data_IF_560219037922
#
_entry.id   IF_560219037922
#
_cell.length_a   1.000
_cell.length_b   1.000
_cell.length_c   1.000
_cell.angle_alpha   90.00
_cell.angle_beta   90.00
_cell.angle_gamma   90.00
#
_symmetry.space_group_name_H-M   'P 1'
#
loop_
_entity.id
_entity.type
_entity.pdbx_description
1 polymer ?
#
# COMPACT_ATOMS: atom_id res chain seq x y z
N UNK A 1 3.58 11.67 3.62
CA UNK A 1 4.99 10.41 4.15
C UNK A 1 5.78 10.33 3.31
N UNK A 2 5.33 9.66 2.16
CA UNK A 2 6.14 9.18 1.09
C UNK A 2 7.24 9.94 0.52
N UNK A 3 6.67 11.47 0.50
CA UNK A 3 8.33 12.38 0.06
C UNK A 3 9.13 12.61 1.09
N UNK A 4 9.33 12.29 2.03
CA UNK A 4 9.94 11.99 3.77
C UNK A 4 11.06 11.18 2.83
N UNK A 5 10.95 9.86 1.94
CA UNK A 5 11.97 9.34 1.58
C UNK A 5 12.90 9.94 0.81
N UNK A 6 13.84 8.89 0.26
CA UNK A 6 14.74 9.67 -0.94
C UNK A 6 14.09 8.75 -2.24
N UNK A 7 13.09 9.55 -2.56
CA UNK A 7 12.52 9.27 -3.91
C UNK A 7 12.77 10.15 -5.17
N UNK A 8 12.82 9.50 -6.46
CA UNK A 8 13.02 10.39 -7.67
C UNK A 8 11.59 10.73 -7.97
N UNK A 9 10.25 10.04 -8.20
CA UNK A 9 9.12 10.35 -8.39
C UNK A 9 8.19 10.02 -7.87
N UNK A 10 6.81 10.24 -7.38
CA UNK A 10 5.40 10.01 -7.45
C UNK A 10 4.60 10.26 -8.43
N UNK A 11 3.76 9.01 -8.89
CA UNK A 11 2.65 9.56 -9.40
C UNK A 11 1.08 9.28 -8.35
N UNK A 12 0.27 10.40 -8.07
CA UNK A 12 -0.74 10.17 -7.25
C UNK A 12 -2.09 10.05 -8.11
N UNK A 13 -2.84 8.99 -8.41
CA UNK A 13 -3.83 8.77 -9.88
C UNK A 13 -4.93 9.09 -8.37
N UNK A 14 -6.37 10.09 -9.05
CA UNK A 14 -7.47 9.66 -8.27
C UNK A 14 -8.34 9.77 -9.09
N UNK A 15 -9.45 9.67 -9.18
CA UNK A 15 -10.57 9.19 -9.99
C UNK A 15 -11.53 10.48 -9.67
N UNK A 16 -11.09 11.41 -8.76
CA UNK A 16 -11.87 12.73 -8.37
C UNK A 16 -11.22 14.13 -8.28
N UNK A 17 -10.91 14.42 -9.53
CA UNK A 17 -10.96 16.05 -9.09
C UNK A 17 -10.54 17.03 -8.27
N UNK A 18 -12.65 16.80 -8.05
CA UNK A 18 -13.12 18.15 -6.71
C UNK A 18 -12.23 18.02 -5.78
N UNK A 19 -12.01 16.23 -5.41
CA UNK A 19 -11.30 15.77 -4.01
C UNK A 19 -9.99 16.04 -3.90
N UNK A 20 -9.09 16.08 -5.14
CA UNK A 20 -7.97 16.77 -4.93
C UNK A 20 -7.50 18.37 -4.86
N UNK A 21 -8.60 18.67 -5.40
CA UNK A 21 -8.46 20.49 -5.45
C UNK A 21 -9.18 20.91 -3.76
N UNK A 22 -10.34 20.38 -3.21
CA UNK A 22 -10.36 20.37 -2.02
C UNK A 22 -9.64 19.86 -1.17
N UNK A 23 -9.23 18.98 -0.82
CA UNK A 23 -7.37 18.90 -0.45
C UNK A 23 -6.31 19.71 -0.26
N UNK A 24 -6.36 19.94 -1.58
CA UNK A 24 -5.30 21.51 -1.64
C UNK A 24 -5.76 22.53 -0.67
N UNK A 25 -6.83 22.87 -0.96
CA UNK A 25 -7.32 24.52 -0.36
C UNK A 25 -7.99 24.09 0.96
N UNK A 26 -8.47 23.08 1.63
CA UNK A 26 -9.10 22.90 3.24
C UNK A 26 -8.00 22.26 3.80
N UNK A 27 -7.15 21.49 3.48
CA UNK A 27 -6.67 20.71 4.21
C UNK A 27 -4.89 20.90 3.62
N UNK A 28 -4.48 21.84 3.60
CA UNK A 28 -3.12 21.90 3.23
C UNK A 28 -2.33 22.02 4.61
N UNK A 29 -2.51 21.60 5.80
CA UNK A 29 -1.66 20.82 7.15
C UNK A 29 -1.55 19.23 6.73
N UNK A 30 -2.68 18.84 6.21
CA UNK A 30 -2.39 17.39 5.93
C UNK A 30 -1.19 16.90 4.95
N UNK A 31 -1.07 17.90 3.27
CA UNK A 31 -1.00 17.61 2.32
C UNK A 31 0.92 18.36 2.43
N UNK A 32 0.75 19.15 3.63
CA UNK A 32 2.00 19.83 3.69
C UNK A 32 2.62 20.29 2.49
N UNK A 33 2.62 20.87 1.71
CA UNK A 33 3.19 21.23 0.46
C UNK A 33 3.18 20.27 -0.79
N UNK A 34 2.87 18.49 -0.11
CA UNK A 34 2.86 17.67 -1.72
C UNK A 34 2.42 17.70 -2.62
N UNK A 35 1.78 18.67 -2.92
CA UNK A 35 0.81 19.12 -4.49
C UNK A 35 1.60 19.17 -5.36
N UNK A 36 2.94 20.46 -4.13
CA UNK A 36 3.64 21.67 -5.33
C UNK A 36 5.04 20.82 -5.52
N UNK A 37 5.15 19.94 -4.33
CA UNK A 37 6.62 19.12 -4.62
C UNK A 37 7.13 18.44 -6.27
N UNK A 38 8.28 19.12 -6.73
CA UNK A 38 8.20 18.96 -8.54
C UNK A 38 8.76 17.65 -8.66
N UNK A 39 8.59 16.54 -7.33
CA UNK A 39 8.53 14.93 -7.89
C UNK A 39 7.38 14.18 -8.33
N UNK A 40 5.99 15.35 -7.43
CA UNK A 40 5.09 14.76 -7.61
C UNK A 40 4.59 14.89 -8.98
N UNK A 41 3.61 13.86 -9.98
CA UNK A 41 2.66 13.94 -10.57
C UNK A 41 1.11 13.93 -10.26
N UNK A 42 0.32 14.37 -10.19
CA UNK A 42 -0.93 14.59 -9.93
C UNK A 42 -1.59 13.90 -11.20
N UNK A 43 -2.41 13.17 -11.42
CA UNK A 43 -3.43 12.23 -12.61
C UNK A 43 -4.64 12.02 -12.09
N UNK A 44 -5.48 12.38 -12.81
CA UNK A 44 -6.93 12.31 -12.54
C UNK A 44 -7.07 10.91 -13.67
N UNK A 45 -7.91 10.03 -12.77
CA UNK A 45 -8.72 8.96 -13.66
C UNK A 45 -8.94 7.94 -12.74
N UNK A 46 -9.55 7.03 -12.91
CA UNK A 46 -9.19 5.71 -13.31
C UNK A 46 -8.51 4.77 -13.41
N UNK A 47 -7.74 4.48 -11.74
CA UNK A 47 -6.31 4.04 -11.10
C UNK A 47 -6.40 2.48 -12.21
N UNK A 48 -7.51 1.46 -12.04
CA UNK A 48 -7.13 0.41 -13.13
C UNK A 48 -6.99 0.90 -14.60
N UNK A 49 -7.58 1.79 -14.95
CA UNK A 49 -7.23 2.38 -16.49
C UNK A 49 -5.96 2.40 -16.46
N UNK A 50 -5.39 3.38 -15.81
CA UNK A 50 -4.28 3.66 -15.72
C UNK A 50 -2.93 2.50 -15.28
N UNK A 51 -3.03 1.54 -14.43
CA UNK A 51 -2.21 0.67 -14.50
C UNK A 51 -2.14 -0.27 -15.86
N UNK A 52 -3.05 -0.44 -16.55
CA UNK A 52 -3.48 -0.92 -17.95
C UNK A 52 -2.80 -0.38 -19.10
N UNK A 53 -3.01 1.04 -19.23
CA UNK A 53 -2.13 1.80 -20.42
C UNK A 53 -0.63 2.20 -20.11
N UNK A 54 -0.52 2.19 -18.64
CA UNK A 54 1.14 3.27 -18.67
C UNK A 54 1.72 2.10 -18.92
N UNK A 55 2.97 2.81 -19.53
CA UNK A 55 4.28 2.25 -19.97
C UNK A 55 5.27 2.56 -19.00
N UNK A 56 5.40 3.58 -17.89
CA UNK A 56 5.84 4.15 -16.50
C UNK A 56 5.92 2.75 -15.43
N UNK A 57 6.95 2.60 -15.13
CA UNK A 57 7.59 1.61 -14.08
C UNK A 57 7.75 1.88 -13.04
N UNK A 58 6.98 1.04 -11.80
CA UNK A 58 7.61 1.73 -10.39
C UNK A 58 8.14 0.88 -9.59
N UNK A 59 8.83 1.41 -8.50
CA UNK A 59 9.35 0.18 -7.29
C UNK A 59 8.27 0.28 -6.33
N UNK A 60 7.25 1.55 -5.95
CA UNK A 60 6.51 0.69 -4.58
C UNK A 60 4.91 0.82 -5.49
N UNK A 61 4.18 0.35 -5.65
CA UNK A 61 3.00 0.77 -5.52
C UNK A 61 2.04 1.11 -4.22
N UNK A 62 1.05 1.83 -4.44
CA UNK A 62 0.77 1.89 -3.09
C UNK A 62 -0.94 2.19 -3.23
N UNK A 63 -2.00 1.24 -2.99
CA UNK A 63 -3.31 0.98 -2.85
C UNK A 63 -4.32 1.61 -1.81
N UNK A 64 -4.40 2.59 -1.82
CA UNK A 64 -5.41 3.42 -0.88
C UNK A 64 -6.37 3.79 -1.02
N UNK A 65 -7.83 2.78 -1.63
CA UNK A 65 -8.59 2.37 -1.72
C UNK A 65 -10.00 2.83 -0.85
N UNK A 66 -10.97 2.84 -1.10
CA UNK A 66 -12.13 2.73 -0.37
C UNK A 66 -12.61 0.92 -0.60
N UNK A 67 -13.31 0.49 0.08
CA UNK A 67 -13.94 -0.74 -0.04
C UNK A 67 -13.86 -1.31 -1.14
N UNK A 68 -14.22 -2.54 -1.08
CA UNK A 68 -14.10 -3.06 -2.45
C UNK A 68 -16.23 -3.24 -3.03
N UNK A 69 -16.18 -1.80 -3.03
CA UNK A 69 -17.65 -1.45 -3.19
C UNK A 69 -17.79 -0.77 -4.22
N UNK A 70 -18.57 -0.37 -4.89
CA UNK A 70 -18.87 0.86 -6.18
C UNK A 70 -17.51 0.69 -7.30
N UNK A 71 -17.25 2.11 -7.19
CA UNK A 71 -15.99 2.41 -8.15
C UNK A 71 -14.75 2.03 -7.52
N UNK A 72 -14.48 1.46 -6.37
CA UNK A 72 -13.16 1.49 -5.83
C UNK A 72 -13.00 -0.64 -6.01
N UNK A 73 -14.25 -1.16 -6.11
CA UNK A 73 -13.63 -2.62 -6.75
C UNK A 73 -13.26 -3.25 -8.07
N UNK A 74 -12.99 -2.68 -8.46
CA UNK A 74 -11.94 -2.72 -10.04
C UNK A 74 -10.59 -3.33 -9.38
N UNK A 75 -9.92 -2.20 -8.20
CA UNK A 75 -8.88 -2.31 -7.95
C UNK A 75 -8.58 -3.90 -6.81
N UNK A 76 -9.75 -4.58 -6.87
CA UNK A 76 -9.28 -5.82 -6.39
C UNK A 76 -9.59 -7.34 -6.67
N UNK A 77 -9.82 -6.99 -8.09
CA UNK A 77 -10.09 -7.56 -9.26
C UNK A 77 -8.62 -7.98 -10.11
N UNK A 78 -8.25 -9.59 -10.30
CA UNK A 78 -7.55 -10.36 -11.08
C UNK A 78 -6.67 -9.41 -11.93
N UNK A 79 -7.08 -8.93 -12.71
CA UNK A 79 -6.29 -8.10 -14.21
C UNK A 79 -5.92 -6.55 -13.73
N UNK A 80 -6.42 -6.19 -12.36
CA UNK A 80 -5.73 -4.82 -11.68
C UNK A 80 -4.33 -5.82 -11.40
N UNK A 81 -4.49 -6.43 -10.35
CA UNK A 81 -3.19 -6.87 -9.74
C UNK A 81 -2.22 -7.41 -10.81
N UNK A 82 -2.60 -8.35 -12.41
CA UNK A 82 -2.14 -8.73 -13.50
C UNK A 82 -1.11 -7.57 -13.85
N UNK A 83 -1.76 -6.23 -14.27
CA UNK A 83 -1.21 -4.80 -14.31
C UNK A 83 -0.52 -4.31 -13.61
N UNK A 84 -0.78 -4.47 -12.39
CA UNK A 84 0.12 -3.89 -11.04
C UNK A 84 1.67 -4.47 -11.55
N UNK A 85 1.33 -5.99 -11.52
CA UNK A 85 2.59 -6.30 -11.67
C UNK A 85 3.76 -6.55 -12.42
N UNK A 86 2.96 -5.92 -13.64
CA UNK A 86 3.59 -5.42 -15.25
C UNK A 86 4.32 -4.60 -15.19
N UNK A 87 3.57 -3.56 -14.15
CA UNK A 87 4.40 -2.08 -14.08
C UNK A 87 5.43 -2.02 -13.33
N UNK A 88 5.44 -3.01 -12.23
CA UNK A 88 6.77 -2.79 -11.11
C UNK A 88 7.83 -3.53 -11.79
N UNK A 89 8.95 -2.81 -11.25
CA UNK A 89 10.27 -2.95 -11.41
C UNK A 89 10.36 -4.13 -10.33
N UNK A 90 11.98 -5.11 -10.97
CA UNK A 90 12.38 -6.11 -10.36
C UNK A 90 12.61 -5.49 -8.91
N UNK A 91 12.17 -6.21 -7.88
CA UNK A 91 12.31 -5.91 -6.64
C UNK A 91 11.23 -4.94 -6.27
N UNK A 92 10.37 -4.62 -7.27
CA UNK A 92 9.27 -3.87 -6.69
C UNK A 92 8.14 -4.61 -5.97
N UNK A 93 7.33 -3.57 -5.37
CA UNK A 93 5.89 -4.20 -4.29
C UNK A 93 4.61 -3.38 -4.47
N UNK A 94 3.95 -4.17 -4.62
CA UNK A 94 2.73 -3.62 -4.29
C UNK A 94 2.01 -3.52 -2.77
N UNK A 95 1.44 -2.47 -2.05
CA UNK A 95 0.38 -2.41 -0.87
C UNK A 95 -0.76 -2.27 -1.17
N UNK A 96 -1.73 -2.77 0.01
CA UNK A 96 -2.76 -2.36 -0.94
C UNK A 96 -3.53 -1.95 0.52
N UNK A 97 -4.53 -1.24 0.95
CA UNK A 97 -5.56 -1.60 1.58
C UNK A 97 -6.42 -2.38 1.78
N UNK A 98 -6.90 -3.19 3.19
CA UNK A 98 -7.85 -4.42 2.98
C UNK A 98 -8.92 -4.22 4.38
N UNK A 99 -8.81 -3.17 4.95
CA UNK A 99 -10.13 -3.01 5.57
C UNK A 99 -9.37 -3.75 7.48
N UNK A 100 -10.91 -3.77 7.39
CA UNK A 100 -10.76 -4.17 9.36
C UNK A 100 -10.86 -5.54 9.14
N UNK A 101 -9.77 -6.14 9.86
CA UNK A 101 -9.78 -7.92 9.85
C UNK A 101 -10.94 -8.72 10.85
N UNK A 102 -11.53 -8.08 11.95
CA UNK A 102 -12.27 -8.52 12.13
C UNK A 102 -13.69 -8.85 11.63
N UNK A 103 -13.82 -7.07 10.87
CA UNK A 103 -15.20 -7.22 9.97
C UNK A 103 -15.21 -8.08 8.83
N UNK A 104 -14.21 -7.81 8.10
CA UNK A 104 -14.31 -8.00 6.37
C UNK A 104 -13.45 -9.03 5.94
N UNK A 105 -13.44 -10.19 7.26
CA UNK A 105 -12.16 -11.20 7.04
C UNK A 105 -12.69 -12.29 5.41
N UNK A 106 -13.53 -12.00 4.93
CA UNK A 106 -13.51 -12.88 4.00
C UNK A 106 -12.78 -12.21 2.85
N UNK A 107 -13.27 -10.39 2.41
CA UNK A 107 -12.99 -9.49 1.58
C UNK A 107 -11.11 -9.93 1.71
N UNK A 108 -10.87 -9.83 2.85
CA UNK A 108 -9.13 -10.11 2.82
C UNK A 108 -8.53 -11.32 2.47
N UNK A 109 -9.49 -12.61 2.67
CA UNK A 109 -9.12 -13.94 2.12
C UNK A 109 -8.96 -13.62 0.33
N UNK A 110 -10.43 -12.89 0.12
CA UNK A 110 -10.22 -13.08 -1.46
C UNK A 110 -8.98 -12.47 -1.94
N UNK A 111 -8.85 -11.05 -1.16
CA UNK A 111 -7.64 -10.12 -1.96
C UNK A 111 -6.47 -10.81 -1.65
N UNK A 112 -6.08 -11.87 -0.14
CA UNK A 112 -4.75 -12.88 -0.28
C UNK A 112 -4.44 -13.63 -1.73
N UNK A 113 -5.71 -14.09 -2.23
CA UNK A 113 -5.83 -15.84 -2.80
C UNK A 113 -5.52 -15.15 -3.96
N UNK A 114 -6.47 -14.10 -4.58
CA UNK A 114 -5.61 -13.38 -6.02
C UNK A 114 -4.35 -12.89 -6.41
N UNK A 115 -3.85 -12.09 -5.07
CA UNK A 115 -2.48 -11.85 -4.98
C UNK A 115 -1.42 -13.30 -5.22
N UNK A 116 -1.59 -13.95 -4.02
CA UNK A 116 -1.28 -15.22 -4.21
C UNK A 116 -0.78 -16.01 -5.63
N UNK A 117 -1.91 -15.82 -6.35
CA UNK A 117 -1.59 -16.24 -8.02
C UNK A 117 -0.87 -15.53 -8.92
N UNK A 118 -0.71 -14.60 -8.67
CA UNK A 118 0.05 -13.88 -9.25
C UNK A 118 1.30 -13.16 -9.41
N UNK A 119 1.52 -13.34 -8.06
CA UNK A 119 2.97 -13.00 -7.35
C UNK A 119 3.64 -14.56 -6.70
N UNK A 120 4.69 -14.21 -6.33
CA UNK A 120 5.78 -15.15 -6.12
C UNK A 120 5.63 -15.61 -4.40
N UNK A 121 5.69 -14.08 -3.93
CA UNK A 121 5.28 -13.72 -2.78
C UNK A 121 4.21 -12.73 -2.38
N UNK A 122 3.55 -13.02 -1.58
CA UNK A 122 2.11 -12.30 -0.97
C UNK A 122 1.66 -12.68 0.61
N UNK A 123 1.35 -11.55 1.48
CA UNK A 123 1.14 -11.41 2.35
C UNK A 123 0.30 -10.45 3.05
N UNK A 124 0.45 -10.54 4.29
CA UNK A 124 -0.62 -9.25 4.93
C UNK A 124 0.46 -8.92 6.38
N UNK A 125 0.50 -7.42 6.69
CA UNK A 125 0.77 -7.12 8.28
C UNK A 125 -0.56 -6.22 8.54
N UNK A 126 -0.23 -6.15 9.53
CA UNK A 126 -1.44 -5.37 10.37
C UNK A 126 -0.85 -4.23 11.16
N UNK A 127 -1.90 -2.93 11.02
CA UNK A 127 -1.45 -1.94 11.70
C UNK A 127 -2.29 -1.32 12.70
N UNK A 128 -1.74 -1.12 13.94
CA UNK A 128 -2.99 0.05 14.87
C UNK A 128 -3.46 0.87 14.49
N UNK A 129 -4.67 1.08 14.22
CA UNK A 129 -5.61 2.88 13.37
C UNK A 129 -6.60 2.82 14.40
N UNK A 130 -6.74 3.85 14.94
CA UNK A 130 -7.59 4.12 16.15
C UNK A 130 -8.63 3.95 15.83
N UNK A 131 -8.57 4.82 14.65
CA UNK A 131 -9.99 5.64 14.13
C UNK A 131 -11.46 4.47 13.81
N UNK A 132 -10.79 3.36 13.49
CA UNK A 132 -11.42 1.96 13.01
C UNK A 132 -11.61 1.20 14.15
N UNK A 133 -13.28 0.43 13.90
CA UNK A 133 -13.59 -0.28 14.80
C UNK A 133 -12.43 -1.10 14.83
N UNK A 134 -12.50 -2.10 16.33
CA UNK A 134 -11.68 -2.81 16.18
C UNK A 134 -10.20 -2.45 16.45
N UNK A 135 -9.78 -1.21 16.21
CA UNK A 135 -8.75 -0.94 16.74
C UNK A 135 -7.43 -1.18 15.62
N UNK A 136 -7.11 -1.98 14.67
CA UNK A 136 -6.50 -2.89 13.93
C UNK A 136 -7.06 -2.59 12.49
N UNK A 137 -6.19 -2.74 11.21
CA UNK A 137 -6.57 -2.52 9.91
C UNK A 137 -4.89 -3.54 9.30
N UNK A 138 -5.54 -4.13 8.40
CA UNK A 138 -5.14 -5.29 7.60
C UNK A 138 -4.41 -4.42 6.05
N UNK A 139 -2.98 -4.75 5.88
CA UNK A 139 -2.62 -4.26 4.81
C UNK A 139 -2.08 -5.31 4.05
N UNK A 140 -2.38 -5.80 2.76
CA UNK A 140 -2.23 -6.77 1.60
C UNK A 140 -0.93 -6.22 1.34
N UNK A 141 0.25 -7.41 0.89
CA UNK A 141 1.68 -6.89 0.31
C UNK A 141 1.67 -7.90 -0.87
N UNK A 142 2.58 -7.73 -1.71
CA UNK A 142 2.83 -8.35 -2.95
C UNK A 142 4.19 -8.34 -3.67
N UNK A 143 5.12 -9.00 -3.86
CA UNK A 143 6.04 -9.01 -4.77
C UNK A 143 6.87 -10.11 -5.55
N UNK A 144 7.40 -10.36 -5.95
CA UNK A 144 8.39 -11.54 -7.27
C UNK A 144 9.25 -12.13 -6.44
N UNK A 145 10.05 -10.40 -5.75
CA UNK A 145 11.69 -10.99 -5.19
C UNK A 145 11.75 -10.91 -3.42
N UNK A 146 10.17 -9.73 -2.95
CA UNK A 146 10.46 -9.57 -1.43
C UNK A 146 9.39 -10.19 -0.73
N UNK A 147 10.13 -10.56 0.32
CA UNK A 147 9.60 -10.92 1.56
C UNK A 147 9.71 -9.84 2.44
N UNK A 148 9.12 -8.47 3.37
CA UNK A 148 9.38 -7.30 3.71
C UNK A 148 9.31 -8.05 5.50
N UNK A 149 8.43 -9.04 5.61
CA UNK A 149 8.46 -9.92 7.14
C UNK A 149 9.73 -10.47 7.55
N UNK A 150 10.82 -11.09 6.18
CA UNK A 150 11.71 -11.67 6.23
C UNK A 150 12.94 -10.48 6.27
N UNK A 151 13.16 -9.13 6.43
CA UNK A 151 13.61 -8.20 6.69
C UNK A 151 14.62 -8.18 7.60
N UNK A 152 15.88 -8.39 7.96
CA UNK A 152 16.57 -8.61 8.80
C UNK A 152 16.37 -7.20 10.13
N UNK A 153 16.40 -7.33 11.18
CA UNK A 153 16.76 -5.89 12.37
C UNK A 153 17.86 -4.92 11.78
N UNK A 154 18.84 -5.62 11.34
CA UNK A 154 19.68 -5.41 11.53
C UNK A 154 20.02 -4.11 9.89
N UNK A 155 19.61 -4.41 8.69
CA UNK A 155 18.86 -3.50 7.65
C UNK A 155 18.09 -2.56 7.82
N UNK A 156 16.79 -2.85 8.90
CA UNK A 156 16.08 -2.04 9.05
C UNK A 156 16.45 -1.30 10.06
N UNK A 157 16.94 -1.14 10.72
CA UNK A 157 17.36 0.19 11.51
C UNK A 157 18.64 0.91 10.75
N UNK A 158 19.70 0.11 9.90
CA UNK A 158 20.65 0.96 9.12
C UNK A 158 19.63 1.50 8.10
N UNK A 159 18.32 1.16 7.44
CA UNK A 159 17.81 2.19 6.39
C UNK A 159 16.95 3.38 6.89
N UNK A 160 16.74 2.76 8.17
CA UNK A 160 15.94 4.27 9.23
C UNK A 160 17.02 4.95 9.21
N UNK A 161 18.08 4.79 9.95
CA UNK A 161 18.98 5.62 10.14
C UNK A 161 19.62 6.67 9.49
N UNK A 162 19.65 5.88 8.05
CA UNK A 162 20.30 6.32 6.74
C UNK A 162 19.40 7.35 6.22
N UNK A 163 18.08 7.19 6.00
CA UNK A 163 16.76 7.61 5.95
C UNK A 163 16.92 9.44 6.60
N UNK A 164 17.49 9.13 7.60
CA UNK A 164 16.81 10.50 9.15
C UNK A 164 15.58 10.62 9.16
N UNK A 165 14.32 9.66 8.53
CA UNK A 165 13.47 9.40 8.76
C UNK A 165 12.66 9.44 10.42
N UNK A 166 12.52 10.22 11.10
CA UNK A 166 11.82 10.49 12.24
C UNK A 166 10.31 9.52 12.73
N UNK A 167 9.55 8.53 12.43
CA UNK A 167 8.14 8.21 12.56
C UNK A 167 8.33 8.03 14.31
N UNK A 168 6.81 8.57 14.61
CA UNK A 168 6.39 8.63 15.83
C UNK A 168 5.47 7.20 16.06
N UNK A 169 5.46 5.83 15.11
CA UNK A 169 4.91 5.28 15.03
C UNK A 169 5.24 3.56 14.82
N UNK A 170 6.05 3.52 13.90
CA UNK A 170 7.27 2.84 13.05
C UNK A 170 8.39 3.01 13.23
N UNK A 171 8.92 1.49 13.77
CA UNK A 171 10.82 1.51 14.07
C UNK A 171 10.75 -0.33 13.83
N UNK A 172 11.80 -0.34 13.65
CA UNK A 172 12.69 -1.86 13.36
C UNK A 172 12.43 -2.78 14.45
N UNK A 173 11.54 -2.29 15.79
CA UNK A 173 11.13 -3.65 16.50
C UNK A 173 9.83 -3.34 16.59
N UNK A 174 8.91 -2.23 16.10
CA UNK A 174 7.91 -2.82 15.66
C UNK A 174 7.20 -3.28 13.98
N UNK A 175 8.13 -3.71 13.26
CA UNK A 175 7.85 -4.07 12.28
C UNK A 175 7.97 -5.42 12.35
N UNK A 176 8.62 -6.29 12.83
CA UNK A 176 8.37 -7.64 13.76
C UNK A 176 6.49 -7.56 13.56
N UNK A 177 6.54 -7.11 14.64
CA UNK A 177 5.52 -7.22 15.35
C UNK A 177 3.59 -6.75 14.24
N UNK A 178 4.05 -6.20 13.62
CA UNK A 178 3.41 -5.75 11.88
C UNK A 178 3.27 -6.93 11.35
N UNK A 179 4.17 -7.50 10.77
CA UNK A 179 4.02 -9.14 10.04
C UNK A 179 3.87 -10.34 10.85
N UNK A 180 3.71 -9.86 12.18
CA UNK A 180 3.11 -11.29 13.17
C UNK A 180 1.73 -11.06 13.44
N UNK A 181 0.78 -11.10 12.55
CA UNK A 181 -0.75 -10.95 12.81
C UNK A 181 -1.39 -11.92 13.53
N UNK A 182 -2.26 -11.64 14.23
CA UNK A 182 -3.02 -12.48 15.10
C UNK A 182 -3.31 -13.96 14.47
N UNK A 183 -3.34 -15.12 14.89
CA UNK A 183 -2.89 -16.19 14.41
C UNK A 183 -4.38 -16.64 13.43
N UNK A 184 -5.59 -16.09 13.89
CA UNK A 184 -7.10 -15.92 12.91
C UNK A 184 -6.28 -15.66 11.50
N UNK A 185 -5.43 -14.44 11.58
CA UNK A 185 -5.11 -14.29 10.11
C UNK A 185 -3.72 -15.29 9.47
N UNK A 186 -2.96 -15.27 10.39
CA UNK A 186 -2.42 -16.68 9.73
C UNK A 186 -2.89 -17.34 9.29
N UNK A 187 -3.97 -18.30 9.88
CA UNK A 187 -4.65 -19.54 9.13
C UNK A 187 -4.87 -19.00 7.54
N UNK A 188 -5.18 -17.78 7.76
CA UNK A 188 -5.80 -17.38 6.06
C UNK A 188 -4.70 -16.98 4.78
N UNK A 189 -3.37 -17.41 5.49
CA UNK A 189 -2.72 -17.03 4.99
C UNK A 189 -1.89 -18.67 4.46
N UNK A 190 -2.23 -19.44 4.99
CA UNK A 190 -1.52 -20.81 5.17
C UNK A 190 -2.95 -21.81 4.15
N UNK A 191 -3.77 -21.05 3.96
CA UNK A 191 -4.90 -21.98 2.76
C UNK A 191 -4.51 -21.52 1.35
#
# INVERSE_FOLDING_TARGET
EVLRHPIGKVVLVDIDDELIDLCKYYLPSISNGAFEDSRVKVSSGDGAIFVEQTEERFDVIIVDSTDPIGPGAVLFKHNFFVNCRRILNNGGIIVTQNGVPFFQFQELANAHKSRKKIFSNAGFYVSPIPLYAGGYMAFGWASDDMNPGETKKSDLERRILSTGINSLVYNHLAHKGYFSPPKFLQDLVDF
#
